data_IF_274469242140
#
_entry.id   IF_274469242140
#
_cell.length_a   1.000
_cell.length_b   1.000
_cell.length_c   1.000
_cell.angle_alpha   90.00
_cell.angle_beta   90.00
_cell.angle_gamma   90.00
#
_symmetry.space_group_name_H-M   'P 1'
#
loop_
_entity.id
_entity.type
_entity.pdbx_description
1 polymer ?
#
# COMPACT_ATOMS: atom_id res chain seq x y z
N UNK A 1 8.82 7.38 9.65
CA UNK A 1 8.09 6.30 8.23
C UNK A 1 7.94 7.43 6.93
N UNK A 2 8.42 7.28 5.71
CA UNK A 2 7.97 7.90 4.72
C UNK A 2 6.91 6.77 3.55
N UNK A 3 5.87 7.22 3.20
CA UNK A 3 5.57 6.71 2.43
C UNK A 3 6.71 5.69 1.51
N UNK A 4 6.93 4.37 0.72
CA UNK A 4 7.14 3.99 0.20
C UNK A 4 6.58 3.33 -1.60
N UNK A 5 7.15 4.28 -2.80
CA UNK A 5 6.58 4.21 -3.95
C UNK A 5 7.63 2.97 -4.85
N UNK A 6 6.79 1.98 -5.48
CA UNK A 6 7.45 0.94 -5.92
C UNK A 6 6.92 1.42 -7.55
N UNK A 7 7.72 1.58 -8.28
CA UNK A 7 7.72 1.75 -9.81
C UNK A 7 8.13 0.54 -11.09
N UNK A 8 7.11 0.49 -11.67
CA UNK A 8 7.36 -0.35 -13.01
C UNK A 8 6.97 0.11 -14.35
N UNK A 9 7.62 -0.49 -15.45
CA UNK A 9 6.78 -0.12 -16.98
C UNK A 9 6.08 -1.22 -17.07
N UNK A 10 5.17 -0.72 -17.60
CA UNK A 10 3.98 -1.99 -18.15
C UNK A 10 3.29 -1.33 -19.53
N UNK A 11 3.11 -2.39 -20.19
CA UNK A 11 2.57 -1.91 -21.92
C UNK A 11 1.05 -2.69 -21.94
N UNK A 12 0.12 -2.52 -21.37
CA UNK A 12 -0.85 -3.08 -21.36
C UNK A 12 -1.33 -3.31 -22.88
N UNK A 13 -2.50 -4.41 -23.17
CA UNK A 13 -2.79 -4.67 -24.76
C UNK A 13 -4.28 -4.71 -24.13
N UNK A 14 -5.16 -3.93 -24.58
CA UNK A 14 -6.65 -3.71 -24.38
C UNK A 14 -7.15 -3.82 -25.68
N UNK A 15 -8.44 -4.90 -25.98
CA UNK A 15 -9.25 -5.41 -27.02
C UNK A 15 -10.82 -4.56 -26.66
N UNK A 16 -11.41 -4.21 -27.81
CA UNK A 16 -12.94 -3.45 -27.54
C UNK A 16 -13.35 -4.09 -26.41
N UNK A 17 -13.86 -3.00 -25.67
CA UNK A 17 -14.73 -3.58 -24.53
C UNK A 17 -13.96 -3.88 -23.13
N UNK A 18 -12.52 -4.08 -23.16
CA UNK A 18 -12.20 -4.40 -22.08
C UNK A 18 -11.35 -2.83 -21.24
N UNK A 19 -11.48 -3.74 -20.13
CA UNK A 19 -11.07 -2.78 -19.14
C UNK A 19 -9.77 -3.33 -18.14
N UNK A 20 -9.01 -2.42 -17.67
CA UNK A 20 -8.09 -2.92 -17.13
C UNK A 20 -7.79 -1.78 -15.28
N UNK A 21 -7.64 -2.82 -14.87
CA UNK A 21 -7.60 -3.07 -13.64
C UNK A 21 -5.99 -2.71 -12.38
N UNK A 22 -5.90 -2.42 -11.57
CA UNK A 22 -4.94 -2.76 -10.43
C UNK A 22 -5.57 -3.31 -9.22
N UNK A 23 -4.77 -3.95 -8.85
CA UNK A 23 -5.42 -5.21 -8.12
C UNK A 23 -4.45 -5.18 -7.20
N UNK A 24 -4.16 -5.03 -6.05
CA UNK A 24 -3.26 -4.80 -4.56
C UNK A 24 -4.22 -5.79 -3.75
N UNK A 25 -3.79 -7.10 -3.29
CA UNK A 25 -4.50 -8.12 -2.55
C UNK A 25 -4.02 -7.87 -1.09
N UNK A 26 -2.39 -7.85 -1.19
CA UNK A 26 -2.20 -7.43 0.27
C UNK A 26 -0.95 -6.62 0.29
N UNK A 27 -1.37 -5.45 1.09
CA UNK A 27 -0.46 -4.76 1.68
C UNK A 27 -0.22 -4.19 3.23
N UNK A 28 0.91 -3.23 3.96
CA UNK A 28 1.01 -2.94 5.14
C UNK A 28 1.05 -1.21 5.06
N UNK A 29 0.20 -0.66 5.29
CA UNK A 29 -0.10 0.95 5.48
C UNK A 29 -1.30 0.93 5.69
N UNK A 30 -1.49 2.36 5.52
CA UNK A 30 -2.90 2.66 5.72
C UNK A 30 -3.71 3.34 4.09
N UNK A 31 -3.25 2.98 3.24
CA UNK A 31 -3.65 2.82 1.99
C UNK A 31 -2.91 2.85 0.98
N UNK A 32 -2.99 2.39 -0.51
CA UNK A 32 -1.77 2.33 -1.94
C UNK A 32 -2.53 3.33 -2.74
N UNK A 33 -1.45 4.65 -3.06
CA UNK A 33 -2.05 5.61 -4.07
C UNK A 33 -1.37 5.32 -5.12
N UNK A 34 -2.43 5.02 -6.79
CA UNK A 34 -1.26 4.73 -7.67
C UNK A 34 -1.67 5.74 -8.50
N UNK A 35 -0.48 5.47 -9.38
CA UNK A 35 0.20 6.46 -9.82
C UNK A 35 0.28 6.32 -11.75
N UNK A 36 -0.14 6.77 -12.74
CA UNK A 36 0.14 6.44 -14.13
C UNK A 36 1.11 7.69 -14.77
N UNK A 37 2.61 7.50 -14.84
CA UNK A 37 3.18 8.86 -15.69
C UNK A 37 4.14 9.55 -14.58
N UNK A 38 3.59 9.36 -13.11
CA UNK A 38 3.94 10.62 -12.12
C UNK A 38 2.71 10.90 -11.96
N UNK A 39 1.55 10.89 -12.26
CA UNK A 39 -0.19 11.10 -12.11
C UNK A 39 -0.72 10.34 -11.23
N UNK A 40 -1.59 11.18 -10.11
CA UNK A 40 -2.53 10.04 -9.45
C UNK A 40 -3.66 9.43 -9.99
N UNK A 41 -4.10 8.60 -10.25
CA UNK A 41 -5.40 7.84 -10.99
C UNK A 41 -6.06 6.95 -9.73
N UNK A 42 -5.66 7.31 -8.68
CA UNK A 42 -6.65 7.24 -7.77
C UNK A 42 -5.90 6.84 -6.53
N UNK A 43 -6.97 5.97 -5.13
CA UNK A 43 -6.38 5.52 -3.97
C UNK A 43 -7.06 4.74 -3.55
N UNK A 44 -6.48 3.79 -3.45
CA UNK A 44 -7.14 2.16 -2.70
C UNK A 44 -6.91 2.62 -1.12
N UNK A 45 -7.82 2.93 -0.80
CA UNK A 45 -8.37 3.08 0.84
C UNK A 45 -9.25 1.74 1.60
N UNK A 46 -9.57 0.96 0.62
CA UNK A 46 -11.18 -0.18 1.19
C UNK A 46 -10.88 -1.16 0.26
N UNK A 47 -11.43 -2.17 0.75
CA UNK A 47 -11.44 -3.30 -0.22
C UNK A 47 -13.01 -2.86 -1.47
N UNK A 48 -12.53 -3.97 -2.57
CA UNK A 48 -11.58 -4.95 -3.18
C UNK A 48 -10.34 -4.11 -3.38
N UNK A 49 -9.56 -3.26 -2.84
CA UNK A 49 -8.81 -3.07 -3.15
C UNK A 49 -7.84 -3.14 -4.74
N UNK A 50 -9.13 -2.50 -5.50
CA UNK A 50 -8.82 -2.31 -7.08
C UNK A 50 -9.12 -1.07 -7.64
N UNK A 51 -8.40 -0.83 -8.66
CA UNK A 51 -8.50 0.92 -9.31
C UNK A 51 -8.74 0.37 -10.54
N UNK A 52 -9.49 0.78 -11.55
CA UNK A 52 -9.56 1.14 -12.70
C UNK A 52 -8.67 1.61 -13.30
N UNK A 53 -7.83 1.61 -14.26
CA UNK A 53 -7.00 2.34 -15.15
C UNK A 53 -7.00 2.81 -16.53
N UNK A 54 -7.81 1.93 -16.84
CA UNK A 54 -7.98 1.86 -18.14
C UNK A 54 -7.76 2.66 -19.51
N UNK A 55 -8.16 4.60 -18.68
CA UNK A 55 -8.09 5.71 -19.52
C UNK A 55 -6.86 6.61 -19.39
N UNK A 56 -5.84 5.59 -18.70
CA UNK A 56 -4.81 6.48 -18.44
C UNK A 56 -3.34 5.10 -19.19
N UNK A 57 -3.91 3.91 -19.41
CA UNK A 57 -2.78 2.81 -20.41
C UNK A 57 -3.36 2.59 -21.59
N UNK A 58 -3.22 3.68 -22.61
CA UNK A 58 -3.82 3.23 -23.90
C UNK A 58 -2.61 3.38 -25.13
N UNK A 59 -2.11 2.37 -25.13
CA UNK A 59 -1.82 1.76 -26.65
C UNK A 59 0.09 2.10 -26.87
N UNK A 60 0.76 2.78 -25.22
CA UNK A 60 1.90 3.07 -25.36
C UNK A 60 2.17 2.50 -23.89
N UNK A 61 3.27 2.48 -23.57
CA UNK A 61 4.48 1.56 -22.09
C UNK A 61 4.04 3.08 -21.20
N UNK A 62 3.30 2.63 -20.18
CA UNK A 62 3.28 3.98 -19.16
C UNK A 62 4.30 3.53 -17.88
N UNK A 63 4.86 4.31 -16.77
CA UNK A 63 4.93 4.07 -15.60
C UNK A 63 4.00 3.98 -14.40
N UNK A 64 3.83 2.69 -14.03
CA UNK A 64 3.20 2.71 -13.12
C UNK A 64 3.88 2.80 -12.03
N UNK A 65 3.23 3.37 -10.74
CA UNK A 65 3.87 3.50 -9.88
C UNK A 65 2.37 3.17 -8.62
N UNK A 66 2.84 2.42 -7.55
CA UNK A 66 2.21 2.08 -6.41
C UNK A 66 2.71 2.41 -5.00
N UNK A 67 2.42 3.55 -4.37
CA UNK A 67 2.78 4.38 -3.65
C UNK A 67 2.40 3.89 -2.25
N UNK A 68 2.74 2.70 -1.23
CA UNK A 68 2.22 2.46 0.03
C UNK A 68 2.17 3.71 1.16
N UNK A 69 1.23 4.22 1.34
CA UNK A 69 1.06 5.07 2.19
C UNK A 69 1.34 4.68 3.58
N UNK A 70 2.26 5.18 4.34
CA UNK A 70 3.07 4.56 5.35
C UNK A 70 2.20 4.92 6.82
N UNK A 71 1.92 3.91 7.47
CA UNK A 71 1.77 4.20 9.29
C UNK A 71 2.82 4.62 10.21
N UNK A 72 2.34 5.68 10.93
CA UNK A 72 3.63 6.36 11.73
C UNK A 72 4.13 5.32 12.89
N UNK A 73 3.59 4.29 13.08
CA UNK A 73 4.01 3.45 14.08
C UNK A 73 5.74 2.74 13.97
N UNK A 74 6.03 2.62 13.16
CA UNK A 74 7.79 2.51 12.98
C UNK A 74 8.58 3.74 13.31
N UNK A 75 7.77 4.68 13.67
CA UNK A 75 9.17 5.85 13.67
C UNK A 75 8.39 6.57 14.78
N UNK A 76 7.06 6.68 15.10
CA UNK A 76 6.63 7.42 16.28
C UNK A 76 5.47 6.23 17.19
N UNK A 77 6.14 5.56 17.38
CA UNK A 77 5.17 4.22 18.12
C UNK A 77 6.33 3.84 19.15
N UNK A 78 5.23 3.62 20.32
CA UNK A 78 5.88 2.31 20.99
C UNK A 78 6.73 1.53 20.72
N UNK A 79 8.16 1.74 20.46
CA UNK A 79 8.85 0.60 19.90
C UNK A 79 9.19 -0.34 21.37
N UNK A 80 9.39 -0.07 22.02
CA UNK A 80 9.90 -0.99 23.29
C UNK A 80 8.53 -1.59 23.43
N UNK A 81 7.50 -1.66 23.43
CA UNK A 81 6.26 -2.21 23.80
C UNK A 81 6.51 -3.56 23.29
N UNK A 82 6.36 -4.77 24.48
CA UNK A 82 6.11 -5.93 23.73
C UNK A 82 5.25 -6.64 22.73
N UNK A 83 3.80 -6.20 22.87
CA UNK A 83 2.73 -5.91 22.36
C UNK A 83 2.93 -5.07 21.03
N UNK A 84 3.28 -5.64 19.77
CA UNK A 84 3.32 -4.37 18.61
C UNK A 84 1.76 -4.26 18.28
N UNK A 85 0.81 -5.12 19.08
CA UNK A 85 -0.53 -4.44 18.33
C UNK A 85 -1.14 -4.42 19.21
N UNK A 86 -1.21 -3.47 20.10
CA UNK A 86 -1.95 -3.25 21.44
C UNK A 86 -3.79 -2.32 20.27
N UNK A 87 -4.42 -2.40 21.56
CA UNK A 87 -5.47 -2.07 21.03
C UNK A 87 -6.13 -0.56 20.59
N UNK A 88 -4.88 0.23 21.43
CA UNK A 88 -4.76 1.58 21.72
C UNK A 88 -3.90 1.89 21.97
N UNK A 89 -3.56 3.15 22.00
CA UNK A 89 -1.75 3.59 21.82
C UNK A 89 -1.85 5.35 22.14
N UNK A 90 -1.85 5.20 23.61
CA UNK A 90 -1.22 6.71 24.36
C UNK A 90 -0.20 6.79 24.96
N UNK A 91 -0.15 7.89 25.66
CA UNK A 91 1.23 8.08 26.36
C UNK A 91 1.88 7.09 26.80
N UNK A 92 0.96 6.75 27.86
CA UNK A 92 1.48 4.92 28.59
C UNK A 92 2.00 3.97 28.07
N UNK A 93 1.37 3.88 26.80
CA UNK A 93 1.93 2.85 25.59
C UNK A 93 4.04 3.34 25.83
N UNK A 94 4.20 4.65 25.79
CA UNK A 94 5.75 5.06 25.50
C UNK A 94 6.29 5.11 26.66
N UNK A 95 5.73 4.35 27.84
CA UNK A 95 6.33 4.59 29.33
C UNK A 95 6.09 3.56 29.63
N UNK A 96 6.14 2.57 28.68
CA UNK A 96 6.14 1.04 29.55
C UNK A 96 7.16 0.08 30.06
N UNK A 97 7.11 -0.50 31.19
CA UNK A 97 8.47 -0.98 32.25
C UNK A 97 7.94 -2.29 32.69
N UNK A 98 8.89 -3.41 33.05
CA UNK A 98 8.39 -4.42 32.91
C UNK A 98 8.63 -5.49 32.34
N UNK A 99 7.26 -6.07 32.06
CA UNK A 99 6.96 -7.70 31.66
C UNK A 99 6.40 -6.90 30.60
N UNK A 100 5.89 -5.38 29.87
CA UNK A 100 5.49 -5.41 28.93
C UNK A 100 6.58 -4.36 28.04
N UNK A 101 8.03 -4.60 28.90
CA UNK A 101 9.44 -3.70 27.81
C UNK A 101 9.98 -4.57 27.11
N UNK A 102 10.70 -4.08 26.49
CA UNK A 102 11.64 -4.87 25.50
C UNK A 102 13.30 -4.00 25.00
N UNK A 103 14.34 -4.27 25.02
CA UNK A 103 15.35 -3.64 24.22
C UNK A 103 15.13 -3.46 23.42
N UNK A 104 14.72 -4.64 22.31
CA UNK A 104 14.88 -4.47 20.81
C UNK A 104 13.39 -4.07 20.25
N UNK A 105 13.44 -3.45 19.35
CA UNK A 105 12.74 -2.45 18.19
C UNK A 105 11.68 -3.66 17.59
N UNK A 106 10.27 -3.16 18.21
CA UNK A 106 9.24 -3.50 17.84
C UNK A 106 8.53 -3.07 16.23
N UNK A 107 9.34 -3.42 15.73
CA UNK A 107 8.91 -2.51 14.07
C UNK A 107 7.86 -3.68 13.67
N UNK A 108 6.83 -3.14 13.02
CA UNK A 108 5.58 -3.89 12.18
C UNK A 108 5.88 -4.03 10.51
N UNK A 109 5.15 -4.78 9.70
CA UNK A 109 5.47 -4.82 8.61
C UNK A 109 5.25 -3.82 8.08
N UNK A 110 5.40 -3.54 6.71
CA UNK A 110 5.13 -1.78 6.25
C UNK A 110 5.57 -2.05 4.34
N UNK A 111 4.79 -1.80 3.34
CA UNK A 111 4.70 -1.78 2.33
C UNK A 111 4.13 -2.64 1.43
N UNK A 112 3.88 -3.24 0.00
CA UNK A 112 4.03 -4.64 -0.61
C UNK A 112 3.98 -6.02 0.16
N UNK A 113 2.86 -6.80 0.51
CA UNK A 113 3.19 -8.02 1.04
C UNK A 113 2.58 -9.21 0.50
N UNK A 114 1.95 -8.82 -0.52
CA UNK A 114 1.81 -9.48 -2.22
C UNK A 114 2.36 -8.77 -3.55
N UNK A 115 2.78 -9.47 -4.44
CA UNK A 115 2.60 -8.61 -6.26
C UNK A 115 1.17 -8.24 -6.49
N UNK A 116 1.36 -7.01 -6.60
CA UNK A 116 0.11 -6.66 -7.16
C UNK A 116 -0.37 -7.13 -8.92
N UNK A 117 -1.26 -7.09 -8.72
CA UNK A 117 -1.84 -7.33 -10.33
C UNK A 117 -2.65 -6.75 -11.08
N UNK A 118 -2.18 -6.68 -12.22
CA UNK A 118 -3.15 -6.50 -13.52
C UNK A 118 -4.29 -7.17 -14.21
N UNK A 119 -5.40 -6.61 -14.10
CA UNK A 119 -6.57 -7.67 -14.25
C UNK A 119 -7.20 -6.81 -15.56
N UNK A 120 -7.43 -8.06 -16.58
CA UNK A 120 -8.31 -7.43 -17.69
C UNK A 120 -9.74 -7.55 -17.37
N UNK A 121 -10.79 -7.35 -17.81
CA UNK A 121 -12.09 -7.72 -17.80
C UNK A 121 -12.72 -7.19 -18.85
N UNK A 122 -13.54 -7.82 -19.24
CA UNK A 122 -14.76 -7.21 -20.40
C UNK A 122 -15.74 -6.48 -19.86
N UNK A 123 -16.33 -5.90 -20.83
CA UNK A 123 -17.61 -5.00 -20.40
C UNK A 123 -18.65 -6.05 -21.02
N UNK A 124 -19.64 -6.30 -20.53
CA UNK A 124 -20.82 -7.14 -21.25
C UNK A 124 -21.79 -6.25 -21.34
#
# INVERSE_FOLDING_TARGET
SGSVTYWTTVTPRLGEGERLFVSVSEYCGTAVRILVDGKTAGVLAWEPNELEITGFAVGQPVQLGLEVLAHRRNSHGPLHKKNKWPGWTGPAQFEETGDEWTDAYQLVPCGLMRPPRLIVRTQG
#
